data_IF_484939925733
#
_entry.id   IF_484939925733
#
_cell.length_a   1.000
_cell.length_b   1.000
_cell.length_c   1.000
_cell.angle_alpha   90.00
_cell.angle_beta   90.00
_cell.angle_gamma   90.00
#
_symmetry.space_group_name_H-M   'P 1'
#
loop_
_entity.id
_entity.type
_entity.pdbx_description
1 polymer ?
#
# COMPACT_ATOMS: atom_id res chain seq x y z
N UNK A 1 4.54 5.27 10.64
CA UNK A 1 3.36 4.39 10.85
C UNK A 1 3.38 3.18 11.17
N UNK A 2 4.75 2.38 11.43
CA UNK A 2 5.39 0.81 11.15
C UNK A 2 5.46 0.55 12.88
N UNK A 3 5.14 1.40 14.06
CA UNK A 3 5.30 1.63 14.90
C UNK A 3 4.16 0.11 15.77
N UNK A 4 3.10 0.18 15.10
CA UNK A 4 1.93 -0.77 15.37
C UNK A 4 2.12 -2.24 15.06
N UNK A 5 2.15 -2.00 13.84
CA UNK A 5 2.32 -3.50 13.22
C UNK A 5 3.63 -4.50 14.24
N UNK A 6 4.69 -3.44 14.24
CA UNK A 6 5.91 -4.22 14.99
C UNK A 6 5.55 -4.20 16.61
N UNK A 7 5.00 -3.84 17.18
CA UNK A 7 3.88 -4.03 18.30
C UNK A 7 3.12 -5.02 18.23
N UNK A 8 2.60 -5.39 17.51
CA UNK A 8 1.60 -6.17 17.69
C UNK A 8 2.53 -7.54 17.24
N UNK A 9 3.96 -7.78 16.55
CA UNK A 9 4.16 -9.17 16.18
C UNK A 9 5.19 -9.04 17.44
N UNK A 10 5.40 -8.05 18.28
CA UNK A 10 6.15 -8.33 19.61
C UNK A 10 5.25 -8.98 20.82
N UNK A 11 3.73 -8.33 20.71
CA UNK A 11 3.21 -8.90 21.46
C UNK A 11 2.78 -10.50 21.07
N UNK A 12 2.39 -11.09 20.14
CA UNK A 12 2.39 -12.08 19.34
C UNK A 12 3.34 -13.03 19.51
N UNK A 13 4.43 -12.87 19.48
CA UNK A 13 6.01 -13.69 19.29
C UNK A 13 5.84 -14.15 20.84
N UNK A 14 5.70 -14.02 21.83
CA UNK A 14 5.78 -14.88 22.95
C UNK A 14 4.81 -15.28 23.35
N UNK A 15 4.08 -15.61 22.52
CA UNK A 15 2.51 -16.35 22.95
C UNK A 15 2.44 -17.33 21.87
N UNK A 16 3.42 -17.78 21.50
CA UNK A 16 3.56 -18.63 20.96
C UNK A 16 2.67 -19.07 19.36
N UNK A 17 2.44 -17.54 19.00
CA UNK A 17 2.04 -17.13 17.46
C UNK A 17 3.29 -17.51 16.56
N UNK A 18 3.22 -18.16 15.46
CA UNK A 18 3.82 -18.42 14.64
C UNK A 18 3.44 -17.85 13.68
N UNK A 19 4.72 -16.37 12.83
CA UNK A 19 5.02 -15.61 12.30
C UNK A 19 5.96 -15.64 11.18
N UNK A 20 5.33 -16.63 9.47
CA UNK A 20 6.13 -16.78 8.82
C UNK A 20 6.55 -15.82 7.53
N UNK A 21 6.64 -14.77 7.57
CA UNK A 21 7.36 -14.13 6.85
C UNK A 21 8.33 -14.12 5.62
N UNK A 22 7.94 -13.54 4.44
CA UNK A 22 8.36 -14.05 2.97
C UNK A 22 7.97 -14.97 2.43
N UNK A 23 6.91 -15.93 2.84
CA UNK A 23 6.31 -17.14 2.55
C UNK A 23 5.07 -16.67 1.98
N UNK A 24 4.60 -16.39 0.75
CA UNK A 24 3.43 -16.33 -0.07
C UNK A 24 2.81 -17.24 -0.05
N UNK A 25 1.33 -17.56 -0.31
CA UNK A 25 0.89 -18.53 -0.37
C UNK A 25 0.76 -19.01 -1.32
N UNK A 26 0.76 -19.81 -2.16
CA UNK A 26 0.41 -20.51 -3.72
C UNK A 26 -0.51 -21.04 -4.44
N UNK A 27 -1.08 -21.95 -2.78
CA UNK A 27 -2.46 -22.54 -3.53
C UNK A 27 -3.30 -22.68 -2.03
N UNK A 28 -4.50 -23.24 -1.97
CA UNK A 28 -4.95 -23.53 -0.97
C UNK A 28 -6.25 -24.70 -1.47
N UNK A 29 -6.04 -25.63 -0.75
CA UNK A 29 -6.88 -27.21 -0.82
C UNK A 29 -7.60 -27.61 0.41
N UNK A 30 -8.73 -27.75 0.08
CA UNK A 30 -9.70 -28.56 1.35
C UNK A 30 -9.38 -30.33 1.21
N UNK A 31 -9.08 -30.66 2.16
CA UNK A 31 -8.61 -32.01 2.49
C UNK A 31 -9.48 -33.12 2.61
N UNK A 32 -9.75 -34.37 1.95
CA UNK A 32 -10.96 -35.20 2.34
C UNK A 32 -11.12 -35.49 4.01
N UNK A 33 -10.34 -35.07 5.21
CA UNK A 33 -10.19 -35.37 6.41
C UNK A 33 -10.97 -34.03 6.79
N UNK A 34 -11.18 -32.74 5.81
CA UNK A 34 -12.07 -31.80 6.37
C UNK A 34 -11.01 -30.87 6.85
N UNK A 35 -9.71 -31.30 6.67
CA UNK A 35 -8.68 -29.68 6.95
C UNK A 35 -8.64 -28.89 5.70
N UNK A 36 -7.96 -27.69 6.19
CA UNK A 36 -7.37 -26.89 5.08
C UNK A 36 -5.57 -27.46 4.89
N UNK A 37 -5.26 -27.31 3.37
CA UNK A 37 -4.13 -27.17 3.36
C UNK A 37 -3.25 -26.05 2.30
N UNK A 38 -2.04 -25.39 2.93
CA UNK A 38 -1.74 -24.56 2.28
C UNK A 38 -0.41 -24.62 1.86
N UNK A 39 -0.57 -24.69 0.47
CA UNK A 39 1.15 -24.76 -0.10
C UNK A 39 1.51 -23.07 0.08
N UNK A 40 2.81 -23.26 0.43
CA UNK A 40 3.80 -22.28 0.71
C UNK A 40 5.05 -22.25 -0.23
N UNK A 41 6.23 -21.63 -0.87
CA UNK A 41 6.92 -21.62 -1.32
C UNK A 41 8.01 -22.82 -0.58
N UNK A 42 8.37 -22.84 0.92
CA UNK A 42 8.93 -23.91 1.40
C UNK A 42 8.25 -24.86 2.06
N UNK A 43 7.04 -24.81 1.82
CA UNK A 43 6.33 -26.62 2.40
C UNK A 43 4.82 -26.34 2.30
N UNK A 44 3.99 -27.06 3.21
CA UNK A 44 2.85 -27.08 3.36
C UNK A 44 2.32 -26.75 4.88
N UNK A 45 1.40 -26.14 4.92
CA UNK A 45 0.99 -26.36 6.64
C UNK A 45 -0.31 -26.87 6.65
N UNK A 46 -1.11 -27.75 7.54
CA UNK A 46 -2.33 -27.83 7.90
C UNK A 46 -2.59 -27.09 8.67
N UNK A 47 -4.67 -26.71 8.54
CA UNK A 47 -5.43 -26.03 9.62
C UNK A 47 -6.31 -26.69 9.56
N UNK A 48 -7.54 -26.72 10.56
CA UNK A 48 -9.06 -26.71 10.45
C UNK A 48 -9.63 -25.48 9.95
N UNK A 49 -8.69 -24.26 10.12
CA UNK A 49 -9.54 -23.20 9.69
C UNK A 49 -8.90 -22.45 9.08
N UNK A 50 -9.18 -20.95 8.07
CA UNK A 50 -8.32 -20.45 7.24
C UNK A 50 -9.30 -18.97 7.25
N UNK A 51 -8.35 -18.09 7.76
CA UNK A 51 -8.99 -16.55 7.49
C UNK A 51 -7.91 -15.73 7.03
N UNK A 52 -8.96 -15.65 5.59
CA UNK A 52 -7.64 -14.37 4.74
C UNK A 52 -8.06 -13.13 5.54
N UNK A 53 -6.94 -12.34 5.01
CA UNK A 53 -6.70 -11.07 5.37
C UNK A 53 -5.64 -10.34 3.73
N UNK A 54 -5.95 -11.90 2.43
CA UNK A 54 -5.33 -11.09 1.33
C UNK A 54 -6.04 -9.98 0.88
N UNK A 55 -5.34 -9.29 -0.41
CA UNK A 55 -6.42 -8.76 -1.44
C UNK A 55 -6.67 -9.38 -1.95
N UNK A 56 -8.67 -9.22 -2.57
CA UNK A 56 -9.29 -9.87 -3.14
C UNK A 56 -9.17 -11.11 -4.43
N UNK A 57 -7.97 -10.00 -5.24
CA UNK A 57 -7.78 -10.57 -6.57
C UNK A 57 -6.09 -11.55 -5.81
N UNK A 58 -5.53 -11.40 -4.84
CA UNK A 58 -4.53 -11.87 -4.52
C UNK A 58 -4.94 -13.63 -4.02
N UNK A 59 -6.26 -13.16 -3.19
CA UNK A 59 -6.89 -14.58 -3.22
C UNK A 59 -7.76 -15.38 -3.84
N UNK A 60 -8.08 -14.59 -5.23
CA UNK A 60 -8.92 -16.02 -5.90
C UNK A 60 -7.69 -16.82 -6.72
N UNK A 61 -6.26 -16.17 -6.74
CA UNK A 61 -5.39 -16.82 -7.48
C UNK A 61 -4.91 -17.73 -6.94
N UNK A 62 -5.50 -17.88 -5.56
CA UNK A 62 -4.57 -19.32 -4.40
C UNK A 62 -5.78 -20.24 -4.43
N UNK A 63 -6.85 -19.72 -4.91
CA UNK A 63 -8.42 -20.63 -4.15
C UNK A 63 -8.32 -21.98 -4.97
N UNK A 64 -8.77 -23.12 -4.34
CA UNK A 64 -8.55 -24.23 -5.08
C UNK A 64 -9.92 -24.14 -6.17
N UNK A 65 -9.79 -25.41 -7.96
CA UNK A 65 -10.86 -24.98 -8.80
C UNK A 65 -12.03 -25.14 -8.27
N UNK A 66 -12.71 -25.80 -7.57
CA UNK A 66 -14.06 -26.14 -6.93
C UNK A 66 -14.51 -24.74 -6.55
N UNK A 67 -13.52 -23.82 -5.98
CA UNK A 67 -14.14 -22.64 -5.59
C UNK A 67 -14.62 -21.25 -6.62
N UNK A 68 -13.95 -21.76 -7.96
CA UNK A 68 -13.73 -20.70 -8.83
C UNK A 68 -14.99 -19.57 -8.77
N UNK A 69 -16.80 -20.26 -8.49
CA UNK A 69 -17.75 -18.96 -8.43
C UNK A 69 -16.94 -17.99 -7.52
N UNK A 70 -16.64 -18.52 -6.51
CA UNK A 70 -16.09 -17.39 -5.59
C UNK A 70 -14.94 -16.42 -5.99
N UNK A 71 -13.90 -16.93 -6.45
CA UNK A 71 -12.94 -16.52 -7.29
C UNK A 71 -13.40 -15.04 -8.90
N UNK A 72 -14.64 -16.18 -8.96
CA UNK A 72 -14.61 -14.71 -9.79
C UNK A 72 -15.32 -13.64 -8.95
N UNK A 73 -16.24 -13.46 -8.56
CA UNK A 73 -16.44 -12.74 -7.70
C UNK A 73 -15.37 -11.83 -7.03
N UNK A 74 -14.36 -12.40 -6.10
CA UNK A 74 -13.42 -11.52 -5.87
C UNK A 74 -12.28 -11.11 -6.74
N UNK A 75 -12.55 -11.76 -8.19
CA UNK A 75 -11.73 -10.45 -9.44
C UNK A 75 -12.48 -9.52 -9.74
N UNK A 76 -13.82 -9.27 -9.53
CA UNK A 76 -14.81 -8.43 -9.42
C UNK A 76 -14.30 -6.95 -8.94
N UNK A 77 -13.40 -7.03 -7.70
CA UNK A 77 -13.35 -5.94 -6.58
C UNK A 77 -12.17 -5.33 -7.46
N UNK A 78 -12.28 -3.65 -7.00
CA UNK A 78 -10.81 -3.12 -7.93
C UNK A 78 -10.41 -2.90 -6.93
N UNK A 79 -8.88 -2.52 -7.28
CA UNK A 79 -8.00 -2.03 -7.12
C UNK A 79 -7.40 -0.53 -7.48
N UNK A 80 -7.01 0.48 -6.97
CA UNK A 80 -6.27 0.96 -7.96
C UNK A 80 -4.66 1.77 -7.40
N UNK A 81 -3.97 2.26 -8.36
CA UNK A 81 -2.11 2.49 -7.96
C UNK A 81 -2.52 3.50 -7.55
N UNK A 82 -1.29 3.86 -6.69
CA UNK A 82 -1.25 5.05 -5.69
C UNK A 82 0.45 5.45 -6.02
N UNK A 83 0.72 6.70 -6.41
CA UNK A 83 2.23 6.81 -6.32
C UNK A 83 2.68 7.80 -4.65
N UNK A 84 3.35 7.31 -4.26
CA UNK A 84 3.42 8.41 -2.92
C UNK A 84 5.09 8.84 -2.76
N UNK A 85 5.18 9.68 -3.28
CA UNK A 85 6.02 10.58 -3.45
C UNK A 85 6.33 11.73 -2.21
N UNK A 86 7.51 11.19 -1.37
CA UNK A 86 7.82 11.86 -0.22
C UNK A 86 9.04 13.22 -0.59
N UNK A 87 8.78 14.58 -0.49
CA UNK A 87 9.80 15.56 -1.12
C UNK A 87 10.06 16.31 0.79
N UNK A 88 11.59 16.38 0.73
CA UNK A 88 11.80 17.45 1.69
C UNK A 88 12.45 18.92 1.00
N UNK A 89 12.20 20.00 1.60
CA UNK A 89 12.75 21.04 0.79
C UNK A 89 13.49 21.82 2.83
N UNK A 90 14.75 22.23 2.83
CA UNK A 90 15.19 23.15 3.17
C UNK A 90 15.21 24.50 2.96
N UNK A 91 14.47 25.40 4.44
CA UNK A 91 14.49 27.15 4.10
C UNK A 91 13.38 27.60 3.56
N UNK A 92 12.03 26.50 3.53
CA UNK A 92 11.16 26.80 2.94
C UNK A 92 10.19 27.25 3.72
N UNK A 93 8.77 28.21 3.43
CA UNK A 93 7.77 28.51 4.44
C UNK A 93 6.67 28.38 3.60
N UNK A 94 5.30 27.20 4.60
CA UNK A 94 4.26 26.82 3.18
C UNK A 94 3.66 27.88 2.74
N UNK A 95 2.59 28.68 2.12
CA UNK A 95 2.06 29.64 1.61
C UNK A 95 0.92 29.27 3.10
N UNK A 96 0.43 28.46 3.21
CA UNK A 96 -0.75 28.25 4.07
C UNK A 96 -0.19 27.14 5.45
N UNK A 97 -0.53 27.24 6.58
CA UNK A 97 -1.00 26.21 7.54
C UNK A 97 -1.94 25.67 7.91
N UNK A 98 -1.59 24.26 7.29
CA UNK A 98 -3.02 23.10 7.22
C UNK A 98 -2.56 21.67 7.51
N UNK A 99 -3.24 20.58 7.28
CA UNK A 99 -2.92 19.15 7.05
C UNK A 99 -2.34 18.80 5.79
N UNK A 100 -2.86 19.47 4.54
CA UNK A 100 -2.44 19.61 3.70
C UNK A 100 -3.78 19.91 3.15
N UNK A 101 -4.05 19.29 1.24
CA UNK A 101 -4.78 20.28 0.30
C UNK A 101 -5.56 18.52 -0.77
N UNK A 102 -6.39 18.37 -1.06
CA UNK A 102 -7.20 17.93 -2.32
C UNK A 102 -7.03 18.58 -3.61
N UNK A 103 -6.78 17.60 -4.39
CA UNK A 103 -6.90 18.29 -5.74
C UNK A 103 -8.15 17.16 -6.86
N UNK A 104 -9.24 18.32 -6.83
CA UNK A 104 -10.12 18.28 -7.58
C UNK A 104 -9.42 17.20 -9.32
N UNK A 105 -10.31 15.74 -9.37
CA UNK A 105 -10.25 15.39 -10.88
C UNK A 105 -10.34 16.50 -12.02
N UNK A 106 -11.25 17.66 -11.91
CA UNK A 106 -11.17 18.87 -12.63
C UNK A 106 -10.09 19.14 -12.97
N UNK A 107 -9.45 19.45 -11.64
CA UNK A 107 -8.04 20.17 -12.11
C UNK A 107 -7.13 19.61 -12.86
N UNK A 108 -7.11 18.24 -11.94
CA UNK A 108 -5.35 17.47 -12.47
C UNK A 108 -6.25 15.73 -11.95
N UNK A 109 -6.42 15.14 -12.95
CA UNK A 109 -6.33 13.50 -12.62
C UNK A 109 -5.29 12.87 -12.15
N UNK A 110 -3.91 13.39 -12.26
CA UNK A 110 -3.01 12.79 -12.09
C UNK A 110 -2.54 12.58 -10.92
N UNK A 111 -3.31 13.89 -10.16
CA UNK A 111 -2.70 14.33 -8.32
C UNK A 111 -4.22 14.16 -7.60
N UNK A 112 -3.82 13.06 -6.71
CA UNK A 112 -5.11 13.12 -5.87
C UNK A 112 -4.94 14.52 -4.57
N UNK A 113 -3.49 14.80 -3.96
CA UNK A 113 -3.69 15.40 -3.08
C UNK A 113 -2.11 15.78 -2.66
N UNK A 114 -1.96 16.69 -1.63
CA UNK A 114 0.03 16.78 -0.87
C UNK A 114 -0.66 16.98 0.18
N UNK A 115 0.10 16.15 1.24
CA UNK A 115 -0.24 15.87 2.62
C UNK A 115 0.80 17.16 3.62
N UNK A 116 0.60 18.16 4.41
CA UNK A 116 1.73 18.98 4.36
C UNK A 116 1.85 18.32 6.19
N UNK A 117 2.89 17.21 6.10
CA UNK A 117 3.88 16.17 6.77
C UNK A 117 4.05 16.66 8.07
N UNK A 118 4.87 18.05 7.70
CA UNK A 118 5.99 19.35 8.79
C UNK A 118 5.21 19.46 9.88
N UNK A 119 3.82 20.28 9.48
CA UNK A 119 2.66 20.59 9.86
C UNK A 119 2.12 19.59 11.07
N UNK A 120 1.62 18.30 10.81
CA UNK A 120 0.67 17.86 11.83
C UNK A 120 2.14 16.84 12.33
N UNK A 121 3.09 16.81 12.05
CA UNK A 121 4.20 16.06 12.96
C UNK A 121 5.13 16.20 12.87
N UNK A 122 5.73 17.58 13.35
CA UNK A 122 7.18 18.41 13.42
C UNK A 122 8.23 17.57 13.91
N UNK A 123 7.92 16.49 14.90
CA UNK A 123 8.76 15.79 15.40
C UNK A 123 9.75 14.87 14.19
N UNK A 124 9.19 14.33 13.03
CA UNK A 124 9.46 13.88 12.26
C UNK A 124 10.76 14.83 11.51
N UNK A 125 10.79 16.14 11.72
CA UNK A 125 11.62 16.37 10.75
C UNK A 125 13.05 16.34 10.82
N UNK A 126 13.57 15.52 11.55
CA UNK A 126 14.76 15.50 12.05
C UNK A 126 15.17 16.50 12.86
N UNK A 127 16.87 16.59 13.03
CA UNK A 127 17.25 17.03 13.86
C UNK A 127 18.44 18.28 12.92
N UNK A 128 17.87 18.34 12.00
CA UNK A 128 19.10 18.99 10.63
C UNK A 128 18.47 20.26 10.23
N UNK A 129 19.09 21.23 9.21
CA UNK A 129 17.81 22.27 9.11
C UNK A 129 17.01 22.25 9.00
N UNK A 130 16.33 23.61 9.25
CA UNK A 130 14.59 23.61 9.48
C UNK A 130 14.20 23.46 7.59
N UNK A 131 13.44 22.20 7.55
CA UNK A 131 12.61 22.18 6.42
C UNK A 131 11.52 21.20 7.00
N UNK A 132 10.91 21.62 5.17
CA UNK A 132 9.27 21.19 5.79
C UNK A 132 9.09 19.97 4.33
N UNK A 133 8.57 18.71 4.90
CA UNK A 133 8.39 17.73 4.10
C UNK A 133 6.77 17.52 3.70
N UNK A 134 6.90 17.12 2.64
CA UNK A 134 5.91 17.10 1.85
C UNK A 134 5.12 15.38 1.49
N UNK A 135 4.18 15.33 1.14
CA UNK A 135 3.46 13.50 0.78
C UNK A 135 2.85 13.59 -0.04
N UNK A 136 3.38 14.14 -1.20
CA UNK A 136 2.49 13.74 -2.89
C UNK A 136 1.59 12.88 -3.24
N UNK A 137 0.55 12.47 -3.28
CA UNK A 137 0.06 11.82 -4.15
C UNK A 137 -0.80 11.66 -5.04
N UNK A 138 -0.06 10.93 -6.20
CA UNK A 138 -0.47 10.49 -7.76
C UNK A 138 -1.37 9.27 -8.03
N UNK A 139 -2.12 9.27 -8.80
CA UNK A 139 -2.25 8.55 -9.56
C UNK A 139 -3.61 8.31 -9.33
N UNK A 140 -4.29 6.91 -8.40
CA UNK A 140 -5.40 6.27 -8.03
C UNK A 140 -6.51 5.88 -9.60
N UNK A 141 -7.73 6.43 -9.77
CA UNK A 141 -8.00 5.57 -10.90
C UNK A 141 -7.66 5.78 -12.09
N UNK A 142 -6.52 6.96 -11.98
CA UNK A 142 -6.31 7.80 -13.52
C UNK A 142 -4.81 7.07 -13.64
N UNK A 143 -4.01 6.33 -12.84
CA UNK A 143 -3.07 5.75 -12.40
C UNK A 143 -1.99 5.34 -13.54
N UNK A 144 -2.69 4.73 -14.26
CA UNK A 144 -2.74 3.52 -15.59
C UNK A 144 -2.41 4.97 -16.64
N UNK A 145 -3.77 5.55 -17.19
CA UNK A 145 -3.74 6.52 -17.76
C UNK A 145 -2.54 7.49 -18.07
N UNK A 146 -2.28 8.17 -16.70
CA UNK A 146 -1.24 9.08 -16.69
C UNK A 146 0.08 8.64 -16.64
N UNK A 147 0.31 7.34 -16.21
CA UNK A 147 1.90 7.45 -15.89
C UNK A 147 1.85 5.96 -16.69
N UNK A 148 1.23 5.27 -16.90
CA UNK A 148 0.99 3.21 -17.88
C UNK A 148 0.96 2.45 -16.71
N UNK A 149 1.65 1.22 -16.94
CA UNK A 149 1.66 0.36 -15.83
C UNK A 149 2.56 1.04 -14.81
N UNK A 150 1.75 0.94 -13.39
CA UNK A 150 2.48 0.59 -12.18
C UNK A 150 3.48 -0.53 -11.88
N UNK A 151 3.82 -1.10 -12.75
CA UNK A 151 4.93 -1.94 -12.08
C UNK A 151 6.16 -1.87 -12.99
N UNK A 152 6.11 -1.13 -13.96
CA UNK A 152 7.21 -0.49 -15.02
C UNK A 152 7.32 0.80 -15.08
N UNK A 153 6.94 1.67 -14.26
CA UNK A 153 6.79 3.09 -14.57
C UNK A 153 7.76 3.97 -13.88
N UNK A 154 8.43 4.79 -14.56
CA UNK A 154 9.57 5.41 -13.95
C UNK A 154 9.74 5.79 -13.20
N UNK A 155 10.35 5.89 -11.79
CA UNK A 155 10.36 6.55 -10.71
C UNK A 155 10.65 8.31 -10.94
N UNK A 156 11.30 8.17 -11.87
CA UNK A 156 12.31 9.71 -12.15
C UNK A 156 10.81 10.50 -12.81
N UNK A 157 9.94 10.01 -13.20
CA UNK A 157 8.73 10.47 -13.75
C UNK A 157 7.85 11.08 -12.92
N UNK A 158 7.54 10.01 -11.73
CA UNK A 158 6.69 9.92 -10.56
C UNK A 158 7.50 11.52 -10.17
N UNK A 159 8.33 11.46 -10.01
CA UNK A 159 9.05 12.48 -8.77
C UNK A 159 8.86 14.04 -9.78
N UNK A 160 9.60 14.18 -11.04
CA UNK A 160 9.62 14.96 -12.07
C UNK A 160 7.63 15.42 -11.53
N UNK A 161 6.93 14.90 -12.06
CA UNK A 161 5.42 15.34 -12.01
C UNK A 161 5.37 15.52 -10.41
N UNK A 162 5.28 15.12 -9.32
CA UNK A 162 5.29 15.47 -7.66
C UNK A 162 6.00 16.96 -7.79
N UNK A 163 7.52 16.72 -8.24
CA UNK A 163 8.11 18.62 -8.17
C UNK A 163 7.17 19.50 -8.93
N UNK A 164 6.79 19.30 -9.52
CA UNK A 164 5.49 20.34 -11.04
C UNK A 164 4.93 20.63 -9.70
N UNK A 165 3.73 19.52 -9.04
CA UNK A 165 2.73 20.02 -8.34
C UNK A 165 3.23 20.96 -7.42
N UNK A 166 4.23 20.58 -6.38
CA UNK A 166 4.24 21.29 -5.48
C UNK A 166 4.81 23.02 -5.86
N UNK A 167 5.39 22.87 -7.20
CA UNK A 167 5.70 24.43 -7.36
C UNK A 167 3.95 25.10 -8.21
N UNK A 168 3.41 24.34 -9.09
CA UNK A 168 2.34 24.95 -9.96
C UNK A 168 1.67 25.27 -8.57
N UNK A 169 1.41 25.26 -7.21
CA UNK A 169 0.88 25.56 -6.25
C UNK A 169 0.95 26.70 -5.27
#
# INVERSE_FOLDING_TARGET
>A
MESLPEALAAFLRPRGVELRCHAPLRRLRRCPDGRWQLTLADGTVSADHVVSALPAAALAEVLPAEAEPLAQELRRIPAVSVAVVNLQYEGITLPVTGFGHLVPSSEDTSLLGIVYDSVAFPQHDGTGAASVRLTVMLGGAWFRQSFGDPASVSPALLLQRAQAAVREQ
#
